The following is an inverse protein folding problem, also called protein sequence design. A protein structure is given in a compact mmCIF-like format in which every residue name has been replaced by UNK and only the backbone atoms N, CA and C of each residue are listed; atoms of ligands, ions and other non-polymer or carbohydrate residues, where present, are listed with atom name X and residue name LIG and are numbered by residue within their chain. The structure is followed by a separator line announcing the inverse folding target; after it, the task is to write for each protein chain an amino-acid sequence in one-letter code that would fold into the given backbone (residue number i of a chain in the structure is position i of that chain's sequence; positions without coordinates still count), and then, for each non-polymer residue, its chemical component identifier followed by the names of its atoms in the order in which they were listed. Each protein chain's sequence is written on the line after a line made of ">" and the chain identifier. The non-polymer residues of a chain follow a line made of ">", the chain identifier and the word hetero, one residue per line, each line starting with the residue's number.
data_IF_009421019309
#
_entry.id   IF_009421019309
#
_cell.length_a   1.000
_cell.length_b   1.000
_cell.length_c   1.000
_cell.angle_alpha   90.00
_cell.angle_beta   90.00
_cell.angle_gamma   90.00
#
_symmetry.space_group_name_H-M   'P 1'
#
loop_
_entity.id
_entity.type
_entity.pdbx_description
1 polymer ?
#
# COMPACT_ATOMS: atom_id res chain seq x y z
N UNK A 1 34.28 13.68 53.09
CA UNK A 1 33.39 13.98 54.66
C UNK A 1 33.07 15.38 54.47
N UNK A 2 31.34 15.32 54.01
CA UNK A 2 30.70 14.73 53.01
C UNK A 2 29.00 15.54 53.40
N UNK A 3 28.16 15.16 52.28
CA UNK A 3 27.77 14.26 51.17
C UNK A 3 27.12 15.02 50.37
N UNK A 4 26.84 14.88 48.57
CA UNK A 4 26.14 15.32 47.76
C UNK A 4 24.20 15.40 48.17
N UNK A 5 24.08 16.21 48.71
CA UNK A 5 22.44 15.80 48.57
C UNK A 5 21.67 16.64 47.28
N UNK A 6 21.86 15.53 46.12
CA UNK A 6 21.08 15.25 45.28
C UNK A 6 19.81 15.36 45.21
N UNK A 7 19.11 16.16 44.41
CA UNK A 7 17.63 16.52 44.74
C UNK A 7 17.36 15.19 44.07
N UNK A 8 16.19 14.59 45.22
CA UNK A 8 15.29 13.67 44.80
C UNK A 8 14.29 13.58 43.32
N UNK A 9 13.52 14.71 43.43
CA UNK A 9 12.44 14.96 42.68
C UNK A 9 12.67 15.38 40.98
N UNK A 10 14.29 15.49 40.78
CA UNK A 10 14.77 15.77 39.31
C UNK A 10 14.82 14.70 38.75
N UNK A 11 15.59 13.35 39.58
CA UNK A 11 15.19 11.70 39.12
C UNK A 11 13.98 11.35 38.96
N UNK A 12 13.08 11.60 39.24
CA UNK A 12 11.84 11.27 39.13
C UNK A 12 11.33 11.61 37.81
N UNK A 13 11.31 12.63 37.35
CA UNK A 13 11.15 13.53 36.17
C UNK A 13 12.17 12.93 35.17
N UNK A 14 12.57 12.58 35.01
CA UNK A 14 13.76 11.51 34.36
C UNK A 14 13.49 10.09 33.83
N UNK A 15 12.70 9.72 34.50
CA UNK A 15 12.13 8.01 34.84
C UNK A 15 10.73 8.08 34.02
N UNK A 16 10.12 9.41 33.78
CA UNK A 16 8.44 8.81 33.22
C UNK A 16 9.06 9.01 31.68
N UNK A 17 9.94 9.01 31.37
CA UNK A 17 10.15 9.22 29.67
C UNK A 17 10.72 7.64 29.18
N UNK A 18 10.42 6.59 30.05
CA UNK A 18 10.50 5.19 29.34
C UNK A 18 8.78 5.03 29.07
N UNK A 19 9.25 5.39 27.36
CA UNK A 19 7.56 4.94 26.86
C UNK A 19 7.89 3.50 26.87
N UNK A 20 6.68 3.00 27.38
CA UNK A 20 6.85 1.64 27.31
C UNK A 20 5.54 1.60 25.74
N UNK A 21 6.28 0.85 24.62
CA UNK A 21 5.78 0.74 23.52
C UNK A 21 5.07 -0.73 23.48
N UNK A 22 3.88 -0.29 23.42
CA UNK A 22 3.04 -1.78 23.32
C UNK A 22 3.66 -2.84 22.63
N UNK A 23 3.79 -4.01 22.98
CA UNK A 23 4.42 -4.90 22.65
C UNK A 23 3.66 -5.50 21.14
N UNK A 24 1.96 -5.37 21.33
CA UNK A 24 1.12 -4.89 20.11
C UNK A 24 1.41 -4.13 18.54
N UNK A 25 1.70 -3.16 19.40
CA UNK A 25 2.39 -1.62 18.13
C UNK A 25 3.54 -2.29 17.74
N UNK A 26 4.44 -2.43 18.96
CA UNK A 26 5.78 -2.93 17.82
C UNK A 26 5.80 -4.15 17.18
N UNK A 27 4.58 -4.99 17.40
CA UNK A 27 4.60 -6.51 16.57
C UNK A 27 3.98 -5.89 15.27
N UNK A 28 3.19 -4.65 15.01
CA UNK A 28 2.40 -4.52 14.17
C UNK A 28 3.16 -3.83 13.08
N UNK A 29 4.17 -2.38 13.34
CA UNK A 29 5.16 -1.78 13.21
C UNK A 29 5.94 -2.93 12.31
N UNK A 30 6.74 -4.06 13.11
CA UNK A 30 7.51 -5.07 12.36
C UNK A 30 6.67 -5.83 11.20
N UNK A 31 5.46 -6.31 11.50
CA UNK A 31 4.62 -6.35 10.36
C UNK A 31 4.44 -5.61 8.86
N UNK A 32 4.32 -4.55 9.28
CA UNK A 32 4.56 -3.27 8.08
C UNK A 32 5.95 -2.87 7.38
N UNK A 33 6.60 -3.49 8.20
CA UNK A 33 7.93 -3.06 7.54
C UNK A 33 8.79 -4.43 6.40
N UNK A 34 7.97 -5.40 7.32
CA UNK A 34 8.00 -6.76 6.27
C UNK A 34 7.21 -6.84 5.10
N UNK A 35 6.01 -6.54 5.08
CA UNK A 35 5.05 -6.17 3.96
C UNK A 35 5.77 -5.28 2.97
N UNK A 36 6.42 -3.70 3.81
CA UNK A 36 7.23 -2.95 2.53
C UNK A 36 7.70 -3.54 1.16
N UNK A 37 8.76 -4.34 2.28
CA UNK A 37 9.87 -5.12 1.40
C UNK A 37 9.51 -6.13 0.58
N UNK A 38 8.30 -6.71 0.87
CA UNK A 38 7.55 -8.38 -0.23
C UNK A 38 7.12 -6.92 -1.22
N UNK A 39 6.25 -5.99 -0.90
CA UNK A 39 6.00 -5.36 -2.24
C UNK A 39 6.81 -4.35 -2.77
N UNK A 40 7.97 -3.51 -2.80
CA UNK A 40 9.45 -3.66 -3.57
C UNK A 40 9.26 -4.78 -4.15
N UNK A 41 9.76 -5.99 -4.11
CA UNK A 41 10.23 -7.03 -4.92
C UNK A 41 9.21 -7.22 -5.75
N UNK A 42 7.49 -7.03 -5.04
CA UNK A 42 6.62 -7.32 -6.31
C UNK A 42 6.24 -6.06 -7.52
N UNK A 43 6.56 -4.88 -6.70
CA UNK A 43 6.56 -3.88 -7.54
C UNK A 43 7.78 -4.16 -8.60
N UNK A 44 8.65 -4.30 -8.69
CA UNK A 44 9.96 -4.70 -9.49
C UNK A 44 9.45 -5.76 -10.21
N UNK A 45 9.13 -6.78 -10.20
CA UNK A 45 8.84 -7.63 -10.98
C UNK A 45 7.20 -7.40 -11.72
N UNK A 46 6.42 -6.61 -11.18
CA UNK A 46 5.77 -5.60 -11.78
C UNK A 46 6.04 -4.88 -13.53
N UNK A 47 7.08 -4.45 -12.90
CA UNK A 47 7.75 -3.34 -13.79
C UNK A 47 8.38 -4.03 -14.90
N UNK A 48 9.10 -4.82 -14.48
CA UNK A 48 9.76 -6.34 -15.51
C UNK A 48 8.71 -6.88 -16.89
N UNK A 49 7.31 -6.93 -16.17
CA UNK A 49 6.70 -7.42 -16.93
C UNK A 49 5.72 -6.43 -17.63
N UNK A 50 5.85 -5.14 -17.45
CA UNK A 50 5.26 -3.97 -18.70
C UNK A 50 6.35 -3.93 -19.14
N UNK A 51 7.83 -3.97 -18.56
CA UNK A 51 8.55 -3.54 -19.85
C UNK A 51 8.87 -4.44 -21.12
N UNK A 52 8.15 -5.87 -20.82
CA UNK A 52 7.89 -7.33 -21.63
C UNK A 52 7.03 -6.76 -22.91
N UNK A 53 5.56 -6.14 -22.06
CA UNK A 53 4.88 -5.64 -22.83
C UNK A 53 4.80 -4.44 -23.31
N UNK A 54 5.82 -3.53 -23.30
CA UNK A 54 6.05 -2.44 -24.21
C UNK A 54 6.95 -2.68 -25.37
N UNK A 55 8.41 -3.72 -25.21
CA UNK A 55 8.80 -4.69 -26.27
C UNK A 55 7.93 -5.69 -27.25
N UNK A 56 6.58 -5.89 -26.93
CA UNK A 56 5.99 -6.74 -27.39
C UNK A 56 5.45 -6.10 -28.71
N UNK A 57 5.79 -6.01 -29.73
CA UNK A 57 5.71 -5.18 -31.22
C UNK A 57 4.44 -5.74 -31.73
N UNK A 58 3.39 -5.72 -31.30
CA UNK A 58 1.40 -5.96 -31.75
C UNK A 58 1.26 -5.28 -30.98
N UNK A 59 0.86 -4.13 -31.08
CA UNK A 59 -0.70 -3.13 -30.45
C UNK A 59 -1.42 -3.93 -30.08
N UNK A 60 -2.42 -4.52 -31.15
CA UNK A 60 -3.14 -5.22 -30.86
C UNK A 60 -3.84 -6.47 -29.82
N UNK A 61 -2.26 -7.05 -29.88
CA UNK A 61 -2.07 -7.95 -28.40
C UNK A 61 -2.03 -7.12 -27.15
N UNK A 62 -1.43 -5.85 -27.35
CA UNK A 62 -0.85 -5.51 -26.18
C UNK A 62 -2.66 -4.76 -25.79
N UNK A 63 -3.32 -4.14 -26.56
CA UNK A 63 -5.33 -3.72 -26.30
C UNK A 63 -5.72 -4.60 -25.32
N UNK A 64 -5.69 -6.00 -25.98
CA UNK A 64 -6.36 -7.43 -25.38
C UNK A 64 -5.63 -7.54 -23.93
N UNK A 65 -3.95 -7.47 -23.57
CA UNK A 65 -3.30 -7.54 -22.73
C UNK A 65 -4.00 -6.51 -21.28
N UNK A 66 -3.98 -6.03 -21.57
CA UNK A 66 -4.50 -4.70 -20.96
C UNK A 66 -6.04 -4.47 -20.85
N UNK A 67 -6.66 -4.57 -21.85
CA UNK A 67 -8.54 -5.26 -21.06
C UNK A 67 -8.22 -6.13 -20.15
N UNK A 68 -7.79 -7.11 -20.20
CA UNK A 68 -7.59 -8.70 -19.36
C UNK A 68 -7.40 -7.94 -18.16
N UNK A 69 -6.14 -7.28 -18.07
CA UNK A 69 -5.56 -6.80 -17.14
C UNK A 69 -6.33 -5.97 -16.17
N UNK A 70 -6.96 -4.30 -16.36
CA UNK A 70 -7.56 -3.95 -16.33
C UNK A 70 -8.97 -4.53 -15.49
N UNK A 71 -9.54 -5.35 -16.40
CA UNK A 71 -11.18 -5.83 -15.71
C UNK A 71 -10.21 -6.71 -14.88
N UNK A 72 -9.20 -7.67 -14.62
CA UNK A 72 -8.80 -8.26 -13.35
C UNK A 72 -8.43 -7.57 -12.13
N UNK A 73 -7.79 -6.41 -12.47
CA UNK A 73 -7.52 -5.36 -11.24
C UNK A 73 -8.24 -4.56 -10.71
N UNK A 74 -9.21 -4.02 -11.57
CA UNK A 74 -10.52 -3.05 -10.79
C UNK A 74 -11.78 -4.72 -10.34
N UNK A 75 -11.60 -5.67 -10.60
CA UNK A 75 -12.22 -6.62 -9.75
C UNK A 75 -11.87 -6.63 -8.88
N UNK A 76 -10.35 -7.20 -8.45
CA UNK A 76 -9.69 -7.56 -7.41
C UNK A 76 -9.77 -5.76 -6.08
N UNK A 77 -9.67 -5.00 -6.60
CA UNK A 77 -10.25 -3.84 -5.86
C UNK A 77 -10.89 -3.68 -5.32
N UNK A 78 -12.42 -3.78 -6.39
CA UNK A 78 -13.68 -3.89 -5.80
C UNK A 78 -13.99 -4.84 -4.65
N UNK A 79 -13.69 -6.52 -5.00
CA UNK A 79 -13.44 -7.03 -4.04
C UNK A 79 -13.01 -6.60 -2.58
N UNK A 80 -12.05 -6.69 -2.79
CA UNK A 80 -10.80 -6.05 -1.61
C UNK A 80 -11.85 -5.16 -0.88
N UNK A 81 -11.95 -3.75 -1.47
CA UNK A 81 -12.60 -2.79 -0.88
C UNK A 81 -13.65 -3.50 -0.14
N UNK A 82 -14.66 -3.79 0.07
CA UNK A 82 -15.50 -4.47 -0.20
C UNK A 82 -15.08 -5.16 1.81
N UNK A 83 -14.29 -6.31 1.34
CA UNK A 83 -13.62 -7.09 2.59
C UNK A 83 -13.25 -6.22 3.51
N UNK A 84 -12.37 -4.73 3.41
CA UNK A 84 -12.42 -3.70 4.13
C UNK A 84 -12.66 -2.98 4.70
N UNK A 85 -14.18 -2.77 4.05
CA UNK A 85 -15.08 -1.82 4.79
C UNK A 85 -16.33 -2.58 5.60
N UNK A 86 -16.24 -4.13 5.16
CA UNK A 86 -17.39 -4.80 5.81
C UNK A 86 -16.38 -4.80 7.40
N UNK A 87 -14.88 -5.29 7.56
CA UNK A 87 -14.00 -5.39 8.49
C UNK A 87 -13.61 -3.99 9.39
N UNK A 88 -14.21 -2.45 9.08
CA UNK A 88 -13.85 -1.48 9.66
C UNK A 88 -13.19 -0.86 9.59
N UNK A 89 -11.81 -1.30 8.49
CA UNK A 89 -10.45 -1.50 8.65
C UNK A 89 -10.12 0.50 8.61
N UNK A 90 -9.43 0.72 9.40
CA UNK A 90 -8.97 2.10 9.11
C UNK A 90 -7.74 2.06 8.17
N UNK A 91 -7.64 2.90 7.38
CA UNK A 91 -6.15 3.05 6.60
C UNK A 91 -4.90 3.36 6.98
N UNK A 92 -5.02 4.05 8.08
CA UNK A 92 -3.96 4.52 8.89
C UNK A 92 -3.31 3.98 10.52
N UNK A 93 -4.67 2.61 10.33
CA UNK A 93 -4.14 1.83 11.82
C UNK A 93 -2.97 0.85 11.79
N UNK A 94 -3.39 0.00 12.76
CA UNK A 94 -2.10 -0.50 12.73
C UNK A 94 -1.70 -2.07 11.07
N UNK A 95 -1.18 -2.78 10.68
CA UNK A 95 -1.54 -3.25 9.83
C UNK A 95 -2.14 -4.96 10.36
N UNK A 96 -2.68 -4.69 9.49
CA UNK A 96 -3.56 -6.31 9.75
C UNK A 96 -3.00 -7.29 9.90
N UNK A 97 -3.07 -8.26 11.08
CA UNK A 97 -2.66 -9.56 11.66
C UNK A 97 -4.05 -10.73 11.08
N UNK A 98 -5.21 -10.44 10.95
CA UNK A 98 -6.55 -11.59 9.95
C UNK A 98 -5.68 -11.55 8.51
N UNK A 99 -5.35 -12.99 7.86
CA UNK A 99 -4.85 -13.11 7.12
C UNK A 99 -5.61 -12.40 5.67
N UNK A 100 -7.09 -12.49 5.84
CA UNK A 100 -7.89 -12.51 4.61
C UNK A 100 -7.91 -10.99 4.84
N UNK A 101 -7.75 -9.90 5.97
CA UNK A 101 -7.83 -8.73 6.04
C UNK A 101 -6.74 -8.01 5.19
N UNK A 102 -5.38 -8.83 5.33
CA UNK A 102 -4.15 -8.69 5.15
C UNK A 102 -4.23 -8.58 3.46
N UNK A 103 -4.45 -9.91 3.23
CA UNK A 103 -4.41 -9.75 1.80
C UNK A 103 -5.61 -8.96 0.84
N UNK A 104 -6.39 -8.65 0.97
CA UNK A 104 -7.59 -7.84 1.14
C UNK A 104 -6.86 -6.14 1.12
N UNK A 105 -6.16 -5.58 2.18
CA UNK A 105 -5.39 -4.71 2.17
C UNK A 105 -4.28 -4.72 1.34
N UNK A 106 -3.20 -5.58 1.15
CA UNK A 106 -2.26 -5.82 0.12
C UNK A 106 -2.58 -5.62 -1.24
N UNK A 107 -4.03 -6.32 -1.66
CA UNK A 107 -4.53 -6.52 -3.05
C UNK A 107 -5.04 -4.93 -3.53
N UNK A 108 -5.78 -4.13 -2.46
CA UNK A 108 -5.75 -2.19 -2.23
C UNK A 108 -4.58 -1.74 -2.88
N UNK A 109 -3.77 -1.72 -1.81
CA UNK A 109 -1.98 -1.41 -2.00
C UNK A 109 -1.73 -1.91 -3.52
N UNK A 110 -1.53 -2.72 -3.87
CA UNK A 110 -0.49 -2.96 -5.09
C UNK A 110 -1.36 -3.20 -6.33
N UNK A 111 -2.81 -3.15 -6.55
CA UNK A 111 -3.51 -3.10 -7.43
C UNK A 111 -3.39 -1.53 -7.75
N UNK A 112 -3.73 -0.29 -6.50
CA UNK A 112 -4.04 0.90 -7.10
C UNK A 112 -1.99 1.28 -7.29
N UNK A 113 -1.61 0.76 -7.19
CA UNK A 113 0.10 1.18 -7.48
C UNK A 113 0.31 0.52 -8.71
N UNK A 114 -0.04 -0.24 -8.76
CA UNK A 114 0.15 -1.28 -10.23
C UNK A 114 -0.33 -0.47 -11.79
N UNK A 115 -1.68 0.13 -11.33
CA UNK A 115 -2.58 0.75 -12.24
C UNK A 115 -1.86 2.11 -12.55
N UNK A 116 -1.21 2.71 -12.10
CA UNK A 116 -0.27 4.12 -11.47
C UNK A 116 0.49 3.66 -12.49
N UNK A 117 1.42 2.53 -13.02
CA UNK A 117 2.03 1.89 -14.06
C UNK A 117 1.91 1.42 -15.36
N UNK A 118 0.32 1.01 -15.57
CA UNK A 118 0.01 0.92 -16.77
C UNK A 118 -0.65 2.30 -17.08
N UNK A 119 -1.29 2.77 -16.73
CA UNK A 119 -1.61 4.50 -16.70
C UNK A 119 -0.31 5.38 -17.53
N UNK A 120 0.99 5.29 -17.12
CA UNK A 120 1.77 5.78 -17.19
C UNK A 120 2.68 5.21 -18.43
N UNK A 121 2.20 4.13 -18.85
CA UNK A 121 3.35 3.47 -19.68
C UNK A 121 2.31 3.22 -20.82
N UNK A 122 1.13 2.96 -21.17
CA UNK A 122 0.13 2.84 -22.14
C UNK A 122 -0.82 4.03 -21.98
N UNK A 123 -1.04 5.13 -21.96
CA UNK A 123 -1.87 6.04 -21.38
C UNK A 123 -3.03 6.35 -22.55
N UNK A 124 -2.83 5.72 -23.87
CA UNK A 124 -3.74 5.88 -25.04
C UNK A 124 -4.87 4.53 -24.81
N UNK A 125 -3.81 3.35 -24.19
CA UNK A 125 -4.76 2.48 -24.30
C UNK A 125 -5.60 2.02 -23.08
N UNK A 126 -4.95 2.89 -21.84
CA UNK A 126 -5.83 3.03 -20.36
C UNK A 126 -6.93 3.50 -20.84
N UNK A 127 -6.78 4.73 -21.12
CA UNK A 127 -7.79 5.82 -21.47
C UNK A 127 -9.43 5.22 -22.52
N UNK A 128 -8.90 4.11 -23.32
CA UNK A 128 -9.64 3.60 -24.02
C UNK A 128 -10.57 2.88 -23.22
N UNK A 129 -9.97 2.07 -22.39
CA UNK A 129 -10.97 0.96 -21.32
C UNK A 129 -11.79 2.24 -20.14
N UNK A 130 -10.72 2.34 -19.44
CA UNK A 130 -11.24 3.34 -18.37
C UNK A 130 -11.99 3.99 -18.55
N UNK A 131 -11.80 5.35 -19.51
CA UNK A 131 -13.07 6.62 -19.19
C UNK A 131 -14.57 6.17 -19.70
N UNK A 132 -15.08 4.79 -20.49
CA UNK A 132 -16.55 4.11 -20.66
C UNK A 132 -16.65 3.09 -19.41
N UNK A 133 -15.81 3.13 -18.05
CA UNK A 133 -16.36 3.15 -16.79
C UNK A 133 -16.24 3.68 -15.75
N UNK A 134 -17.43 4.30 -15.34
CA UNK A 134 -18.19 5.49 -14.76
C UNK A 134 -17.25 4.76 -13.39
N UNK A 135 -17.57 3.49 -12.92
CA UNK A 135 -16.82 2.91 -11.46
C UNK A 135 -15.65 3.00 -11.32
N UNK A 136 -14.48 2.65 -12.46
CA UNK A 136 -13.61 2.25 -12.35
C UNK A 136 -12.76 3.46 -11.94
N UNK A 137 -13.36 5.24 -11.91
CA UNK A 137 -13.10 6.18 -11.19
C UNK A 137 -13.12 6.31 -9.48
N UNK A 138 -14.34 5.74 -9.47
CA UNK A 138 -14.91 5.86 -8.18
C UNK A 138 -14.26 5.05 -7.77
N UNK A 139 -13.57 3.66 -7.80
CA UNK A 139 -12.55 2.68 -7.09
C UNK A 139 -11.30 3.16 -6.83
N UNK A 140 -10.67 4.20 -8.08
CA UNK A 140 -9.31 4.28 -7.78
C UNK A 140 -8.87 5.45 -7.41
N UNK A 141 -9.99 6.40 -7.36
CA UNK A 141 -9.80 7.70 -6.25
C UNK A 141 -10.14 7.19 -4.75
N UNK A 142 -10.86 5.94 -4.57
CA UNK A 142 -10.85 5.69 -2.91
C UNK A 142 -9.31 4.74 -2.72
N UNK A 143 -9.11 4.27 -4.11
CA UNK A 143 -7.94 3.03 -3.72
C UNK A 143 -6.49 3.90 -3.22
N UNK A 144 -6.95 4.99 -4.26
CA UNK A 144 -5.76 6.14 -3.71
C UNK A 144 -5.93 6.93 -2.58
N UNK A 145 -6.89 7.06 -2.08
CA UNK A 145 -7.59 8.26 -0.76
C UNK A 145 -6.62 7.03 0.36
N UNK A 146 -6.89 5.69 -0.03
CA UNK A 146 -6.58 4.56 1.17
C UNK A 146 -5.13 4.35 0.96
N UNK A 147 -4.64 4.47 -0.14
CA UNK A 147 -3.21 4.41 -0.15
C UNK A 147 -1.93 6.05 0.34
N UNK A 148 -2.83 7.12 0.54
CA UNK A 148 -2.13 7.91 1.10
C UNK A 148 -2.51 7.95 2.33
N UNK A 149 -2.90 7.15 3.41
CA UNK A 149 -3.11 7.35 4.72
C UNK A 149 -2.61 6.01 5.17
N UNK A 150 -1.81 4.82 4.49
CA UNK A 150 -0.91 3.60 5.21
C UNK A 150 0.00 4.12 5.44
N UNK A 151 0.56 4.72 4.92
CA UNK A 151 2.21 5.01 5.41
C UNK A 151 3.16 3.57 4.60
N UNK A 152 2.52 2.79 3.69
CA UNK A 152 3.61 1.74 3.29
C UNK A 152 4.30 2.64 1.75
N UNK A 153 3.90 3.57 1.63
CA UNK A 153 4.54 4.10 0.28
C UNK A 153 5.49 5.31 1.16
N UNK A 154 5.56 5.66 2.13
CA UNK A 154 6.18 6.01 2.78
C UNK A 154 8.18 5.46 2.85
N UNK A 155 9.15 6.60 2.77
CA UNK A 155 10.15 6.13 3.22
C UNK A 155 10.69 4.98 2.80
N UNK A 156 10.55 5.11 1.56
CA UNK A 156 11.55 3.56 0.92
C UNK A 156 12.15 4.21 -1.03
N UNK A 157 12.12 3.39 -2.02
CA UNK A 157 12.71 3.86 -3.35
C UNK A 157 11.23 4.25 -3.74
N UNK A 158 10.28 4.73 -3.19
CA UNK A 158 9.16 5.23 -3.62
C UNK A 158 8.93 6.42 -3.13
N UNK A 159 9.01 6.81 -1.88
CA UNK A 159 9.25 7.80 -1.82
C UNK A 159 10.07 9.11 -2.56
N UNK A 160 9.47 10.01 -3.72
CA UNK A 160 10.61 11.15 -4.46
C UNK A 160 10.74 12.03 -4.03
#
# INVERSE_FOLDING_TARGET
>A
MDFLFICPFLLALLLSRGGFADPEKQRADSGLEIYKKLFEVKRKDQMNALKNLIELNDVNQQYKIIDIMLKGLFKVLEDSRAVLIAADVPPDGPFPQDEKIKDAYSHVVENTAFFGDVVLRFPKIVHHYFDRNSNWNSLIRWGIGFCNLTGVFEQGPHSQ
#
